data_IF_847315729239
#
_entry.id   IF_847315729239
#
_cell.length_a   1.000
_cell.length_b   1.000
_cell.length_c   1.000
_cell.angle_alpha   90.00
_cell.angle_beta   90.00
_cell.angle_gamma   90.00
#
_symmetry.space_group_name_H-M   'P 1'
#
loop_
_entity.id
_entity.type
_entity.pdbx_description
1 polymer ?
#
# COMPACT_ATOMS: atom_id res chain seq x y z
N UNK A 1 -0.39 12.69 20.06
CA UNK A 1 0.06 11.60 19.85
C UNK A 1 0.00 10.36 20.51
N UNK A 2 -0.09 10.59 21.92
CA UNK A 2 -0.32 9.07 23.02
C UNK A 2 -1.51 8.40 22.47
N UNK A 3 -2.28 8.84 22.37
CA UNK A 3 -3.82 8.33 21.65
C UNK A 3 -3.19 7.21 20.53
N UNK A 4 -3.09 8.03 19.74
CA UNK A 4 -2.74 8.02 18.64
C UNK A 4 -1.77 6.70 18.31
N UNK A 5 -1.06 6.53 19.16
CA UNK A 5 -0.16 5.47 19.21
C UNK A 5 -0.86 3.97 19.64
N UNK A 6 -1.16 4.49 20.59
CA UNK A 6 -2.21 3.34 21.29
C UNK A 6 -3.10 2.65 20.83
N UNK A 7 -3.70 3.86 19.55
CA UNK A 7 -4.26 3.01 17.94
C UNK A 7 -3.72 2.28 17.34
N UNK A 8 -2.89 2.74 17.03
CA UNK A 8 -1.66 1.71 15.94
C UNK A 8 -1.57 0.75 16.95
N UNK A 9 -1.28 0.38 18.16
CA UNK A 9 -1.15 -0.77 18.30
C UNK A 9 -2.07 -1.79 18.63
N UNK A 10 -3.55 -1.86 18.84
CA UNK A 10 -4.30 -2.45 18.86
C UNK A 10 -4.88 -3.00 17.24
N UNK A 11 -4.57 -1.71 16.13
CA UNK A 11 -4.97 -1.64 15.03
C UNK A 11 -3.75 -3.07 14.50
N UNK A 12 -2.36 -2.75 14.87
CA UNK A 12 -1.16 -3.69 14.42
C UNK A 12 -1.37 -5.08 15.08
N UNK A 13 -2.23 -5.01 16.42
CA UNK A 13 -2.46 -7.04 16.76
C UNK A 13 -3.67 -6.99 15.49
N UNK A 14 -4.64 -6.22 15.68
CA UNK A 14 -5.63 -6.71 14.87
C UNK A 14 -5.51 -7.47 13.51
N UNK A 15 -4.61 -6.22 12.57
CA UNK A 15 -4.28 -7.02 11.50
C UNK A 15 -3.20 -8.45 11.70
N UNK A 16 -2.44 -9.04 12.60
CA UNK A 16 -1.90 -9.79 12.70
C UNK A 16 -2.95 -11.00 12.78
N UNK A 17 -4.19 -10.85 14.03
CA UNK A 17 -5.06 -11.90 13.88
C UNK A 17 -5.83 -12.10 12.52
N UNK A 18 -6.28 -11.16 11.44
CA UNK A 18 -6.83 -10.94 10.73
C UNK A 18 -5.54 -11.96 9.51
N UNK A 19 -4.18 -11.67 9.33
CA UNK A 19 -3.86 -12.39 8.60
C UNK A 19 -3.69 -13.78 9.28
N UNK A 20 -3.57 -14.40 10.48
CA UNK A 20 -3.72 -15.80 10.90
C UNK A 20 -4.69 -16.08 10.42
N UNK A 21 -5.88 -15.68 10.72
CA UNK A 21 -7.34 -16.22 10.66
C UNK A 21 -7.58 -17.01 9.05
N UNK A 22 -6.93 -15.87 8.23
CA UNK A 22 -6.90 -15.98 6.65
C UNK A 22 -6.31 -17.28 6.63
N UNK A 23 -4.86 -17.67 6.77
CA UNK A 23 -3.74 -18.17 6.91
C UNK A 23 -4.55 -20.17 7.31
N UNK A 24 -5.11 -19.88 8.62
CA UNK A 24 -5.52 -20.75 9.34
C UNK A 24 -6.99 -21.24 8.17
N UNK A 25 -8.54 -20.73 8.33
CA UNK A 25 -9.11 -20.77 7.20
C UNK A 25 -8.95 -21.61 6.31
N UNK A 26 -7.70 -20.76 5.46
CA UNK A 26 -7.53 -21.19 4.17
C UNK A 26 -6.64 -22.39 3.89
N UNK A 27 -5.95 -22.86 5.14
CA UNK A 27 -5.08 -23.80 4.98
C UNK A 27 -6.64 -25.20 5.84
N UNK A 28 -7.28 -24.88 6.02
CA UNK A 28 -8.41 -25.86 6.03
C UNK A 28 -9.00 -26.20 4.91
N UNK A 29 -9.71 -25.36 4.63
CA UNK A 29 -10.16 -25.77 2.73
C UNK A 29 -9.69 -26.06 1.85
N UNK A 30 -7.94 -26.31 2.15
CA UNK A 30 -7.10 -26.70 1.05
C UNK A 30 -6.52 -28.09 1.74
N UNK A 31 -7.27 -28.58 2.62
CA UNK A 31 -6.70 -30.12 3.17
C UNK A 31 -5.16 -29.93 4.10
N UNK A 32 -4.69 -28.70 4.42
CA UNK A 32 -3.51 -27.96 5.14
C UNK A 32 -2.46 -27.43 4.24
N UNK A 33 -1.69 -26.64 5.16
CA UNK A 33 -0.35 -26.32 4.74
C UNK A 33 0.74 -26.88 3.83
N UNK A 34 1.04 -28.07 4.10
CA UNK A 34 1.56 -28.73 2.66
C UNK A 34 0.74 -28.38 1.10
N UNK A 35 -0.26 -28.43 1.58
CA UNK A 35 -1.05 -28.59 0.36
C UNK A 35 -0.51 -27.35 -0.68
N UNK A 36 -1.13 -26.39 -0.06
CA UNK A 36 -0.89 -25.06 -0.42
C UNK A 36 0.63 -24.00 -0.70
N UNK A 37 1.70 -24.92 0.26
CA UNK A 37 3.08 -25.11 -0.73
C UNK A 37 2.95 -25.63 -1.67
N UNK A 38 2.66 -26.81 -1.82
CA UNK A 38 2.71 -28.12 -3.45
C UNK A 38 2.06 -27.50 -4.45
N UNK A 39 0.90 -27.13 -4.30
CA UNK A 39 0.19 -25.91 -5.40
C UNK A 39 0.85 -24.84 -5.97
N UNK A 40 1.70 -24.09 -4.50
CA UNK A 40 2.09 -23.08 -5.14
C UNK A 40 3.38 -23.82 -5.91
N UNK A 41 3.80 -24.73 -5.49
CA UNK A 41 5.77 -24.74 -6.15
C UNK A 41 5.33 -25.68 -7.71
N UNK A 42 4.01 -26.37 -8.03
CA UNK A 42 3.33 -26.37 -9.07
C UNK A 42 3.32 -25.17 -10.01
N UNK A 43 2.21 -24.34 -9.20
CA UNK A 43 2.00 -23.35 -9.90
C UNK A 43 3.28 -22.12 -10.39
N UNK A 44 4.95 -22.54 -9.95
CA UNK A 44 6.05 -21.97 -10.21
C UNK A 44 6.01 -20.22 -9.47
N UNK A 45 5.27 -20.67 -7.96
CA UNK A 45 5.29 -19.00 -7.62
C UNK A 45 6.03 -19.46 -6.36
N UNK A 46 6.31 -20.23 -6.29
CA UNK A 46 7.98 -20.58 -5.20
C UNK A 46 8.79 -20.38 -5.93
N UNK A 47 9.70 -18.61 -6.35
CA UNK A 47 10.67 -18.59 -6.76
C UNK A 47 11.83 -18.40 -5.67
N UNK A 48 13.11 -19.25 -5.77
CA UNK A 48 13.88 -19.03 -5.23
C UNK A 48 14.67 -18.19 -6.18
N UNK A 49 15.06 -16.41 -5.53
CA UNK A 49 16.09 -15.64 -6.51
C UNK A 49 17.27 -16.00 -7.11
N UNK A 50 17.65 -16.31 -8.02
CA UNK A 50 19.38 -16.83 -8.73
C UNK A 50 20.25 -15.34 -8.02
N UNK A 51 21.67 -16.40 -7.97
CA UNK A 51 22.25 -15.11 -7.54
C UNK A 51 23.29 -14.91 -9.11
N UNK A 52 22.93 -13.83 -9.50
CA UNK A 52 23.04 -13.59 -10.60
C UNK A 52 23.32 -11.75 -10.85
N UNK A 53 24.45 -10.93 -11.03
CA UNK A 53 25.10 -9.91 -11.51
C UNK A 53 24.03 -9.33 -12.51
N UNK A 54 23.02 -9.57 -12.58
CA UNK A 54 22.26 -8.99 -14.07
C UNK A 54 21.54 -7.96 -13.75
N UNK A 55 21.79 -6.74 -13.94
CA UNK A 55 20.78 -5.84 -13.71
C UNK A 55 19.61 -5.36 -14.25
N UNK A 56 19.38 -6.12 -15.35
CA UNK A 56 18.37 -5.92 -16.47
C UNK A 56 17.26 -7.09 -15.96
N UNK A 57 17.36 -7.87 -14.75
CA UNK A 57 16.22 -8.96 -14.46
C UNK A 57 16.11 -8.17 -13.16
N UNK A 58 14.24 -8.35 -13.31
CA UNK A 58 13.95 -7.78 -11.81
C UNK A 58 14.18 -8.37 -10.40
N UNK A 59 13.95 -9.66 -10.67
CA UNK A 59 13.93 -10.84 -9.40
C UNK A 59 15.13 -11.30 -9.50
N UNK A 60 16.74 -10.82 -9.48
CA UNK A 60 18.04 -11.15 -9.04
C UNK A 60 18.38 -10.97 -7.23
N UNK A 61 18.97 -11.88 -7.06
CA UNK A 61 19.28 -11.74 -5.65
C UNK A 61 19.92 -10.30 -4.79
N UNK A 62 20.84 -10.04 -6.03
CA UNK A 62 21.29 -8.61 -5.46
C UNK A 62 20.12 -7.51 -5.55
N UNK A 63 19.33 -7.69 -6.67
CA UNK A 63 19.00 -6.48 -7.10
C UNK A 63 17.54 -6.62 -5.70
N UNK A 64 17.16 -7.60 -5.67
CA UNK A 64 16.11 -7.40 -4.24
C UNK A 64 16.94 -6.98 -2.76
N UNK A 65 18.17 -7.57 -2.56
CA UNK A 65 18.77 -7.46 -1.04
C UNK A 65 19.19 -5.59 -0.86
N UNK A 66 19.47 -5.14 -2.54
CA UNK A 66 20.17 -4.02 -2.50
C UNK A 66 18.83 -2.86 -2.56
N UNK A 67 17.78 -3.33 -3.36
CA UNK A 67 16.57 -2.57 -2.82
C UNK A 67 15.90 -2.85 -1.66
N UNK A 68 16.20 -3.88 -0.97
CA UNK A 68 15.49 -4.00 0.17
C UNK A 68 16.38 -2.96 1.49
N UNK A 69 18.14 -3.07 1.54
CA UNK A 69 18.57 -2.72 1.85
C UNK A 69 18.44 -0.75 1.59
N UNK A 70 18.53 -0.48 0.73
CA UNK A 70 18.11 1.05 0.39
C UNK A 70 16.44 1.56 1.15
N UNK A 71 15.27 0.88 0.60
CA UNK A 71 14.14 1.40 1.32
C UNK A 71 14.17 1.25 2.66
N UNK A 72 14.44 0.41 3.04
CA UNK A 72 14.77 0.43 4.67
C UNK A 72 15.51 1.44 5.48
N UNK A 73 16.94 1.20 4.95
CA UNK A 73 17.78 2.69 5.40
C UNK A 73 17.38 3.94 5.25
N UNK A 74 16.52 4.10 4.03
CA UNK A 74 16.27 5.50 3.72
C UNK A 74 15.36 5.98 4.64
N UNK A 75 14.07 4.91 4.90
CA UNK A 75 12.73 4.76 5.84
C UNK A 75 12.74 5.09 7.04
N UNK A 76 14.20 4.37 7.80
CA UNK A 76 14.51 4.19 9.29
C UNK A 76 15.36 6.02 9.50
N UNK A 77 16.00 5.95 8.25
CA UNK A 77 17.05 6.78 8.59
C UNK A 77 16.76 8.68 8.23
N UNK A 78 16.06 8.53 7.20
CA UNK A 78 15.47 9.90 6.77
C UNK A 78 14.07 10.15 6.89
N UNK A 79 13.12 9.12 7.35
CA UNK A 79 11.65 9.30 7.40
C UNK A 79 11.21 10.06 8.13
N UNK A 80 10.95 10.97 7.62
CA UNK A 80 10.06 11.98 8.72
C UNK A 80 9.02 11.25 10.18
N UNK A 81 8.02 10.54 9.48
CA UNK A 81 7.04 9.65 10.13
C UNK A 81 7.94 8.72 11.01
N UNK A 82 9.41 7.74 10.97
CA UNK A 82 9.55 7.50 12.05
C UNK A 82 10.61 8.34 12.86
N UNK A 83 11.47 9.46 12.84
CA UNK A 83 12.33 9.93 13.06
C UNK A 83 11.37 11.07 14.34
N UNK A 84 10.15 10.97 14.21
CA UNK A 84 9.28 11.45 14.85
C UNK A 84 8.48 10.69 16.05
N UNK A 85 8.10 9.72 15.94
CA UNK A 85 8.28 8.32 16.59
C UNK A 85 9.27 8.20 17.38
N UNK A 86 10.28 8.01 16.87
CA UNK A 86 11.84 8.19 18.12
C UNK A 86 12.03 9.31 18.90
N UNK A 87 11.81 10.23 18.29
CA UNK A 87 11.95 11.01 19.31
C UNK A 87 10.80 11.65 20.39
N UNK A 88 9.51 10.68 20.41
CA UNK A 88 9.04 10.79 21.56
C UNK A 88 9.42 9.80 22.49
N UNK A 89 9.79 8.53 22.30
CA UNK A 89 10.86 7.78 23.17
C UNK A 89 11.50 8.39 24.38
N UNK A 90 11.32 8.62 25.89
CA UNK A 90 11.83 9.15 26.91
C UNK A 90 13.78 8.96 26.81
N UNK A 91 14.78 8.44 26.08
CA UNK A 91 15.69 7.72 25.96
C UNK A 91 16.57 7.51 24.32
N UNK A 92 17.84 7.70 24.33
CA UNK A 92 18.10 7.09 23.21
C UNK A 92 18.44 5.47 23.35
N UNK A 93 18.73 5.16 24.52
CA UNK A 93 18.30 3.37 24.15
C UNK A 93 17.43 2.65 24.54
N UNK A 94 16.37 3.35 24.81
CA UNK A 94 14.95 2.72 24.51
C UNK A 94 14.72 3.20 23.44
N UNK A 95 14.82 3.75 22.72
CA UNK A 95 14.84 4.24 21.06
C UNK A 95 15.42 3.21 20.00
N UNK A 96 17.08 2.57 20.56
CA UNK A 96 17.31 1.86 19.92
C UNK A 96 16.37 0.67 20.18
N UNK A 97 16.48 0.46 21.29
CA UNK A 97 15.66 -1.19 21.94
C UNK A 97 14.59 -1.41 21.18
N UNK A 98 13.64 0.00 20.68
CA UNK A 98 12.29 -0.17 20.04
C UNK A 98 12.41 -0.21 18.67
N UNK A 99 13.55 0.24 18.12
CA UNK A 99 14.16 0.18 16.76
C UNK A 99 14.47 -1.61 16.63
N UNK A 100 15.11 -1.99 17.70
CA UNK A 100 15.30 -3.57 17.46
C UNK A 100 14.40 -4.34 17.57
N UNK A 101 13.44 -3.95 18.22
CA UNK A 101 11.91 -5.01 18.78
C UNK A 101 10.84 -4.63 17.10
N UNK A 102 11.27 -3.35 16.38
CA UNK A 102 9.77 -3.70 15.36
C UNK A 102 10.98 -4.34 13.94
N UNK A 103 12.22 -4.44 13.80
CA UNK A 103 12.60 -5.43 13.31
C UNK A 103 11.96 -6.78 12.95
N UNK A 104 11.83 -7.68 13.85
CA UNK A 104 11.65 -8.82 13.54
C UNK A 104 9.69 -9.13 13.60
N UNK A 105 9.54 -7.45 14.05
CA UNK A 105 7.55 -7.63 14.12
C UNK A 105 6.97 -7.70 12.49
N UNK A 106 8.48 -6.58 11.79
CA UNK A 106 8.01 -6.10 10.20
C UNK A 106 8.22 -7.67 9.71
N UNK A 107 9.48 -7.88 10.06
CA UNK A 107 9.96 -9.41 9.06
C UNK A 107 9.03 -10.23 9.10
N UNK A 108 8.38 -10.81 10.42
CA UNK A 108 7.21 -11.54 10.68
C UNK A 108 5.79 -11.23 9.69
N UNK A 109 5.36 -10.04 10.17
CA UNK A 109 4.67 -9.51 9.40
C UNK A 109 4.13 -9.60 7.95
N UNK A 110 5.64 -9.17 7.23
CA UNK A 110 5.82 -9.59 5.76
C UNK A 110 5.83 -11.09 5.08
N UNK A 111 6.47 -11.54 5.80
CA UNK A 111 6.35 -13.21 6.22
C UNK A 111 4.92 -13.78 5.84
N UNK A 112 4.19 -13.42 6.77
CA UNK A 112 2.65 -13.52 7.03
C UNK A 112 1.97 -13.29 5.89
N UNK A 113 2.07 -11.73 5.58
CA UNK A 113 1.24 -11.38 4.17
C UNK A 113 1.86 -12.38 2.68
N UNK A 114 3.21 -12.72 2.65
CA UNK A 114 3.61 -13.71 1.66
C UNK A 114 2.89 -14.89 1.71
N UNK A 115 2.95 -15.89 2.59
CA UNK A 115 2.26 -16.56 3.17
C UNK A 115 0.53 -16.75 2.57
N UNK A 116 -0.19 -15.55 3.01
CA UNK A 116 -1.33 -15.00 2.57
C UNK A 116 -1.70 -15.25 1.16
N UNK A 117 -1.14 -14.37 0.23
CA UNK A 117 -0.75 -14.55 -1.27
C UNK A 117 -0.67 -15.65 -1.57
N UNK A 118 0.30 -16.50 -1.36
CA UNK A 118 0.39 -17.99 -1.71
C UNK A 118 -0.64 -19.27 -1.61
N UNK A 119 -1.42 -18.95 -0.25
CA UNK A 119 -3.23 -19.13 0.06
C UNK A 119 -4.05 -18.83 -0.70
N UNK A 120 -4.69 -17.55 -1.09
CA UNK A 120 -5.10 -17.03 -2.07
C UNK A 120 -4.59 -17.67 -3.76
N UNK A 121 -3.99 -17.44 -4.01
CA UNK A 121 -3.29 -18.12 -5.38
C UNK A 121 -3.71 -19.63 -5.30
N UNK A 122 -3.54 -20.53 -4.72
CA UNK A 122 -4.12 -21.98 -4.00
C UNK A 122 -5.37 -22.08 -4.35
N UNK A 123 -6.09 -20.68 -3.41
CA UNK A 123 -7.87 -21.32 -3.46
C UNK A 123 -8.14 -20.92 -4.72
N UNK A 124 -7.88 -19.78 -5.11
CA UNK A 124 -8.03 -19.52 -6.37
C UNK A 124 -7.63 -19.64 -8.10
N UNK A 125 -6.69 -20.80 -7.85
CA UNK A 125 -5.70 -21.75 -8.98
C UNK A 125 -6.51 -22.28 -9.96
N UNK A 126 -7.93 -22.32 -9.72
CA UNK A 126 -8.82 -23.00 -10.56
C UNK A 126 -9.89 -22.39 -11.50
N UNK A 127 -10.31 -21.10 -10.50
CA UNK A 127 -11.56 -20.53 -10.73
C UNK A 127 -10.91 -18.76 -10.47
N UNK A 128 -10.49 -18.47 -11.45
CA UNK A 128 -10.21 -17.13 -10.93
C UNK A 128 -11.16 -15.83 -11.26
N UNK A 129 -11.49 -14.80 -9.81
CA UNK A 129 -12.92 -13.98 -9.70
C UNK A 129 -12.34 -13.04 -10.72
N UNK A 130 -11.34 -12.62 -11.31
CA UNK A 130 -11.14 -11.63 -11.86
C UNK A 130 -11.13 -12.09 -13.29
N UNK A 131 -11.00 -13.06 -14.18
CA UNK A 131 -11.50 -13.25 -15.26
C UNK A 131 -13.17 -14.69 -16.04
N UNK A 132 -13.53 -14.59 -14.88
CA UNK A 132 -15.10 -15.35 -14.79
C UNK A 132 -16.04 -14.47 -15.30
N UNK A 133 -17.13 -14.79 -16.11
CA UNK A 133 -18.33 -14.18 -16.78
C UNK A 133 -18.71 -13.34 -16.26
N UNK A 134 -19.20 -13.45 -14.74
CA UNK A 134 -19.53 -12.33 -13.77
C UNK A 134 -18.43 -11.95 -12.76
N UNK A 135 -17.39 -11.35 -13.62
CA UNK A 135 -16.86 -10.70 -12.44
C UNK A 135 -16.71 -9.84 -11.29
N UNK A 136 -16.91 -10.69 -9.69
CA UNK A 136 -17.45 -10.12 -8.91
C UNK A 136 -15.90 -8.86 -8.74
N UNK A 137 -15.11 -8.89 -9.13
CA UNK A 137 -13.61 -8.01 -8.57
C UNK A 137 -13.08 -7.59 -9.52
N UNK A 138 -12.89 -6.14 -9.98
CA UNK A 138 -11.97 -5.73 -11.17
C UNK A 138 -10.59 -5.17 -10.52
N UNK A 139 -10.00 -5.31 -9.40
CA UNK A 139 -8.95 -5.26 -9.22
C UNK A 139 -8.27 -6.53 -8.37
N UNK A 140 -7.01 -6.47 -8.40
CA UNK A 140 -6.16 -7.50 -7.24
C UNK A 140 -6.00 -7.17 -5.37
N UNK A 141 -6.21 -6.06 -5.16
CA UNK A 141 -6.39 -5.38 -4.12
C UNK A 141 -7.64 -5.55 -3.50
N UNK A 142 -8.70 -5.93 -4.33
CA UNK A 142 -10.17 -6.40 -3.50
C UNK A 142 -9.59 -7.70 -2.96
N UNK A 143 -8.82 -8.72 -4.11
CA UNK A 143 -9.17 -10.45 -3.64
C UNK A 143 -8.80 -10.77 -2.36
N UNK A 144 -7.99 -10.06 -1.49
CA UNK A 144 -8.14 -10.29 0.24
C UNK A 144 -9.52 -10.23 0.85
N UNK A 145 -9.83 -9.12 0.58
CA UNK A 145 -11.57 -8.66 1.38
C UNK A 145 -12.54 -9.24 0.84
N UNK A 146 -12.37 -10.12 -0.57
CA UNK A 146 -13.44 -11.13 -0.86
C UNK A 146 -13.34 -12.70 -0.82
N UNK A 147 -11.63 -12.78 -0.46
CA UNK A 147 -11.38 -14.20 0.22
C UNK A 147 -12.21 -14.31 1.84
N UNK A 148 -12.08 -13.46 2.35
CA UNK A 148 -12.21 -12.90 3.73
C UNK A 148 -14.10 -13.04 3.69
N UNK A 149 -14.52 -12.11 2.63
CA UNK A 149 -16.18 -12.37 3.22
C UNK A 149 -16.61 -13.79 2.44
N UNK A 150 -16.16 -14.26 1.60
CA UNK A 150 -16.68 -15.51 1.16
C UNK A 150 -16.25 -16.75 2.40
N UNK A 151 -15.21 -17.18 2.81
CA UNK A 151 -14.66 -17.85 3.58
C UNK A 151 -14.87 -17.77 5.00
N UNK A 152 -14.93 -16.96 5.81
CA UNK A 152 -15.19 -16.56 6.88
C UNK A 152 -16.62 -15.76 7.33
N UNK A 153 -17.59 -15.64 6.37
CA UNK A 153 -18.80 -15.42 6.17
C UNK A 153 -19.90 -15.61 6.92
N UNK A 154 -19.59 -17.46 7.09
CA UNK A 154 -20.51 -18.06 8.27
C UNK A 154 -19.85 -17.40 9.66
N UNK A 155 -18.79 -16.92 10.21
CA UNK A 155 -18.72 -16.34 11.12
C UNK A 155 -19.18 -14.69 11.51
N UNK A 156 -20.45 -14.87 12.02
CA UNK A 156 -21.04 -13.29 11.98
C UNK A 156 -20.07 -12.46 12.89
N UNK A 157 -19.72 -11.03 12.23
CA UNK A 157 -18.90 -10.16 13.13
C UNK A 157 -17.15 -10.29 12.58
N UNK A 158 -16.82 -11.50 12.24
CA UNK A 158 -15.62 -11.51 11.87
C UNK A 158 -15.10 -10.51 10.67
N UNK A 159 -15.54 -11.46 9.86
CA UNK A 159 -15.12 -10.57 8.53
C UNK A 159 -15.50 -9.42 7.85
N UNK A 160 -16.26 -8.30 8.95
CA UNK A 160 -16.15 -6.96 9.06
C UNK A 160 -15.32 -6.42 9.90
N UNK A 161 -15.00 -7.25 10.94
CA UNK A 161 -13.63 -6.69 12.09
C UNK A 161 -12.49 -7.32 11.09
N UNK A 162 -12.56 -7.81 10.22
CA UNK A 162 -10.66 -7.97 9.39
C UNK A 162 -11.37 -6.80 8.29
N UNK A 163 -11.90 -6.65 7.88
CA UNK A 163 -11.86 -5.55 6.59
C UNK A 163 -11.50 -4.27 7.14
N UNK A 164 -12.27 -3.64 8.32
CA UNK A 164 -12.06 -2.85 9.07
C UNK A 164 -11.17 -2.69 9.35
N UNK A 165 -10.43 -3.08 10.30
CA UNK A 165 -9.13 -3.86 10.40
C UNK A 165 -7.57 -3.54 9.31
N UNK A 166 -8.31 -3.79 8.06
CA UNK A 166 -7.03 -3.46 7.20
C UNK A 166 -7.48 -2.29 6.63
N UNK A 167 -8.85 -1.46 6.42
CA UNK A 167 -8.86 -0.33 5.99
C UNK A 167 -8.03 1.12 6.92
N UNK A 168 -8.70 0.71 8.76
CA UNK A 168 -8.12 0.97 9.36
C UNK A 168 -6.18 1.11 9.79
N UNK A 169 -5.67 -0.03 9.16
CA UNK A 169 -4.32 0.13 8.88
C UNK A 169 -3.76 1.36 7.61
N UNK A 170 -4.36 0.98 6.66
CA UNK A 170 -4.14 2.36 5.25
C UNK A 170 -4.42 3.73 6.28
N UNK A 171 -5.82 3.94 6.70
CA UNK A 171 -6.14 5.10 7.59
C UNK A 171 -4.93 5.58 8.09
N UNK A 172 -4.72 4.70 9.55
CA UNK A 172 -3.24 5.23 10.03
C UNK A 172 -1.83 5.61 9.22
N UNK A 173 -1.68 4.89 8.69
CA UNK A 173 -0.35 5.13 7.40
C UNK A 173 -0.90 6.51 6.68
N UNK A 174 -1.72 7.03 6.18
CA UNK A 174 -2.13 7.85 5.59
C UNK A 174 -2.41 8.84 6.76
N UNK A 175 -2.66 8.72 7.70
CA UNK A 175 -2.78 10.19 8.51
C UNK A 175 -1.53 10.39 9.22
N UNK A 176 -0.02 9.35 9.40
CA UNK A 176 1.20 9.61 9.74
C UNK A 176 1.46 10.65 8.52
N UNK A 177 1.14 10.09 7.17
CA UNK A 177 2.68 10.57 6.27
C UNK A 177 1.58 12.67 6.24
N UNK A 178 0.65 12.00 5.69
CA UNK A 178 -0.42 13.54 6.54
C UNK A 178 0.44 14.26 7.21
N UNK A 179 0.51 14.06 8.45
CA UNK A 179 0.77 14.56 9.79
C UNK A 179 2.42 14.98 9.55
N UNK A 180 3.47 13.97 9.14
CA UNK A 180 4.73 14.43 9.14
C UNK A 180 4.91 15.27 7.33
N UNK A 181 4.16 15.41 6.24
CA UNK A 181 4.22 16.19 5.26
C UNK A 181 3.83 17.57 6.30
N UNK A 182 2.81 17.77 6.52
CA UNK A 182 2.44 18.60 7.60
C UNK A 182 3.37 19.63 8.65
N UNK A 183 3.94 18.80 9.15
CA UNK A 183 5.13 19.26 10.10
C UNK A 183 6.06 19.90 8.76
N UNK A 184 6.65 18.93 8.54
CA UNK A 184 7.48 19.27 7.23
C UNK A 184 7.56 20.71 6.66
N UNK A 185 6.11 20.67 5.81
CA UNK A 185 5.70 22.13 5.36
C UNK A 185 5.67 23.23 6.17
N UNK A 186 5.47 23.21 6.92
CA UNK A 186 4.98 23.93 8.07
C UNK A 186 6.60 24.75 8.60
N UNK A 187 7.68 23.63 8.96
CA UNK A 187 8.94 23.92 10.15
C UNK A 187 10.05 24.22 8.81
N UNK A 188 10.08 23.72 8.00
CA UNK A 188 10.42 23.99 6.71
C UNK A 188 10.58 24.67 5.98
N UNK A 189 8.90 25.31 5.55
CA UNK A 189 8.83 26.50 4.32
C UNK A 189 8.12 27.31 4.72
N UNK A 190 7.68 27.22 5.59
CA UNK A 190 5.92 28.29 6.01
C UNK A 190 6.68 28.94 7.07
N UNK A 191 7.89 28.32 8.02
CA UNK A 191 8.60 29.51 8.92
C UNK A 191 9.77 29.68 8.46
N UNK A 192 10.26 29.78 7.72
CA UNK A 192 11.58 30.55 6.76
C UNK A 192 11.18 31.30 6.05
N UNK A 193 9.77 31.34 5.46
CA UNK A 193 9.26 32.02 4.28
C UNK A 193 8.51 33.49 5.00
N UNK A 194 7.58 33.19 6.22
CA UNK A 194 7.24 34.11 7.07
C UNK A 194 7.78 33.75 8.67
N UNK A 195 9.15 34.73 9.29
CA UNK A 195 9.70 34.68 10.08
C UNK A 195 9.00 35.37 11.14
N UNK A 196 7.83 36.40 10.62
CA UNK A 196 7.12 37.44 11.59
C UNK A 196 6.11 36.23 11.83
N UNK A 197 5.36 35.10 11.31
CA UNK A 197 4.42 34.87 11.59
C UNK A 197 4.54 33.71 12.66
N UNK A 198 3.76 34.39 14.07
CA UNK A 198 3.61 33.13 14.95
C UNK A 198 3.21 31.63 14.43
N UNK A 199 3.75 30.98 14.01
CA UNK A 199 3.25 29.47 13.74
C UNK A 199 3.12 28.64 15.36
N UNK A 200 1.78 28.27 15.10
CA UNK A 200 0.72 27.31 15.87
C UNK A 200 0.48 26.63 15.66
N UNK A 201 -0.13 25.58 16.55
CA UNK A 201 -0.38 24.44 15.88
C UNK A 201 -1.88 24.07 14.89
N UNK A 202 -2.23 25.38 14.89
CA UNK A 202 -3.68 25.61 13.59
C UNK A 202 -3.15 25.50 12.88
N UNK A 203 -1.77 25.94 12.64
CA UNK A 203 -1.30 26.42 11.06
C UNK A 203 -0.13 24.91 10.72
N UNK A 204 -0.29 23.93 11.63
CA UNK A 204 0.28 22.32 11.15
C UNK A 204 -1.18 21.37 10.75
N UNK A 205 -2.32 22.07 11.69
CA UNK A 205 -3.46 21.06 10.86
C UNK A 205 -3.59 21.94 9.29
N UNK A 206 -4.15 23.17 9.11
CA UNK A 206 -4.43 23.84 8.42
C UNK A 206 -3.61 22.96 6.94
N UNK A 207 -2.42 22.96 7.24
CA UNK A 207 -1.67 21.79 6.02
C UNK A 207 -2.02 20.70 5.99
N UNK A 208 -1.87 19.80 7.15
CA UNK A 208 -2.62 18.72 6.97
C UNK A 208 -3.92 18.27 6.09
N UNK A 209 -5.10 19.21 6.38
CA UNK A 209 -5.76 19.65 5.82
C UNK A 209 -5.72 19.66 4.05
N UNK A 210 -5.01 20.91 4.33
CA UNK A 210 -4.73 20.72 2.56
C UNK A 210 -3.62 19.71 1.83
N UNK A 211 -3.12 18.87 2.41
CA UNK A 211 -2.56 17.92 2.21
C UNK A 211 -3.33 16.54 2.47
N UNK A 212 -4.41 16.49 2.85
CA UNK A 212 -5.53 15.67 3.09
C UNK A 212 -6.27 16.16 1.65
N UNK A 213 -6.94 16.84 1.41
CA UNK A 213 -7.41 17.11 0.08
C UNK A 213 -6.89 16.72 -0.82
N UNK A 214 -5.79 16.92 -1.07
CA UNK A 214 -4.86 16.69 -2.46
C UNK A 214 -4.55 15.33 -2.59
N UNK A 215 -4.55 14.94 -1.24
CA UNK A 215 -4.37 12.98 -1.23
C UNK A 215 -5.41 12.43 -2.04
N UNK A 216 -6.74 12.61 -1.38
CA UNK A 216 -8.16 12.84 -2.05
C UNK A 216 -8.15 12.51 -3.52
N UNK A 217 -7.87 13.97 -3.95
CA UNK A 217 -7.64 14.09 -5.40
C UNK A 217 -6.58 13.58 -6.42
N UNK A 218 -5.71 12.62 -5.90
CA UNK A 218 -4.56 12.23 -6.20
C UNK A 218 -5.41 10.55 -6.61
N UNK A 219 -5.64 10.47 -5.08
CA UNK A 219 -6.36 8.87 -5.70
C UNK A 219 -7.57 8.69 -6.62
N UNK A 220 -8.15 9.72 -6.80
CA UNK A 220 -8.34 9.21 -8.36
C UNK A 220 -7.80 9.39 -9.56
N UNK A 221 -6.61 10.28 -9.33
CA UNK A 221 -6.33 9.76 -10.56
C UNK A 221 -5.23 8.58 -10.91
N UNK A 222 -5.29 7.81 -9.20
CA UNK A 222 -4.53 6.98 -9.16
C UNK A 222 -4.84 5.26 -9.53
N UNK A 223 -6.70 5.85 -9.31
CA UNK A 223 -7.79 4.85 -9.73
C UNK A 223 -7.75 4.86 -10.95
N UNK A 224 -7.11 5.13 -11.87
CA UNK A 224 -7.33 5.03 -13.22
C UNK A 224 -6.37 4.08 -14.06
N UNK A 225 -5.30 3.85 -13.34
CA UNK A 225 -4.29 3.36 -13.38
C UNK A 225 -4.31 1.97 -13.04
N UNK A 226 -3.94 0.50 -13.82
CA UNK A 226 -3.70 -0.44 -13.69
C UNK A 226 -2.90 -1.18 -12.85
N UNK A 227 -1.85 -0.48 -12.84
CA UNK A 227 -0.63 -1.35 -11.91
C UNK A 227 0.07 -0.13 -10.75
N UNK A 228 -0.84 -0.50 -9.85
CA UNK A 228 -0.62 -0.31 -8.41
C UNK A 228 0.42 0.31 -7.74
N UNK A 229 0.84 -0.76 -7.46
CA UNK A 229 2.43 -1.45 -6.45
C UNK A 229 3.27 -1.40 -7.63
N UNK A 230 3.41 -2.32 -8.59
CA UNK A 230 4.36 -1.32 -9.66
C UNK A 230 4.88 0.09 -9.50
N UNK A 231 3.53 0.31 -9.93
CA UNK A 231 4.10 2.20 -9.56
C UNK A 231 4.60 2.81 -8.75
N UNK A 232 3.82 2.43 -7.77
CA UNK A 232 4.23 2.88 -6.04
C UNK A 232 5.94 2.47 -5.78
N UNK A 233 6.17 1.35 -5.97
CA UNK A 233 7.36 0.68 -5.71
C UNK A 233 8.50 1.81 -6.37
N UNK A 234 8.43 2.29 -8.02
CA UNK A 234 9.05 2.68 -8.42
C UNK A 234 9.17 4.49 -8.28
N UNK A 235 8.46 4.64 -7.95
CA UNK A 235 8.01 6.29 -7.22
C UNK A 235 8.95 6.54 -6.15
N UNK A 236 8.35 5.42 -4.90
CA UNK A 236 8.98 5.46 -3.87
C UNK A 236 10.58 4.96 -4.06
N UNK A 237 11.15 4.11 -4.99
CA UNK A 237 12.95 3.84 -5.15
C UNK A 237 13.34 5.23 -5.47
N UNK A 238 12.69 5.74 -6.50
CA UNK A 238 13.41 6.85 -7.28
C UNK A 238 13.57 7.68 -6.03
N UNK A 239 12.88 8.00 -5.04
CA UNK A 239 13.43 8.82 -4.08
C UNK A 239 14.25 8.56 -3.00
N UNK A 240 13.94 7.02 -2.71
CA UNK A 240 14.82 6.65 -1.47
C UNK A 240 16.07 6.91 -1.54
N UNK A 241 16.57 6.06 -2.76
CA UNK A 241 17.91 6.28 -2.89
C UNK A 241 18.67 7.79 -2.73
N UNK A 242 18.10 8.64 -3.44
CA UNK A 242 18.66 10.43 -3.09
C UNK A 242 18.50 10.90 -1.81
N UNK A 243 17.51 10.20 -1.20
CA UNK A 243 17.14 10.71 0.32
C UNK A 243 18.21 10.28 1.09
N UNK A 244 18.40 9.12 1.09
CA UNK A 244 19.44 8.24 1.78
C UNK A 244 20.88 8.55 1.04
N UNK A 245 21.26 8.91 0.25
CA UNK A 245 22.78 9.40 -0.28
C UNK A 245 23.05 10.64 -0.03
N UNK A 246 22.29 11.53 0.50
CA UNK A 246 22.56 13.39 1.24
C UNK A 246 22.49 12.25 2.60
N UNK A 247 21.96 11.85 3.40
CA UNK A 247 21.96 11.98 5.18
C UNK A 247 23.26 10.66 5.26
N UNK A 248 23.77 9.62 3.99
CA UNK A 248 24.70 9.11 4.54
C UNK A 248 26.52 9.78 3.98
N UNK A 249 26.01 10.75 3.15
CA UNK A 249 26.67 11.96 2.70
C UNK A 249 27.74 12.53 3.88
N UNK A 250 26.15 13.37 4.53
CA UNK A 250 26.27 14.36 5.65
C UNK A 250 26.92 13.31 7.38
N UNK A 251 26.78 12.25 7.29
CA UNK A 251 27.19 11.41 8.10
C UNK A 251 28.59 10.88 8.02
N UNK A 252 28.83 10.99 7.06
CA UNK A 252 30.16 10.01 6.43
C UNK A 252 31.47 11.31 6.31
N UNK A 253 31.02 12.38 5.63
CA UNK A 253 31.87 13.31 5.24
C UNK A 253 31.47 15.08 6.19
N UNK A 254 32.73 15.18 6.36
CA UNK A 254 32.21 16.82 6.68
C UNK A 254 32.21 17.90 5.58
N UNK A 255 32.91 17.55 4.31
CA UNK A 255 33.96 18.44 3.21
C UNK A 255 32.83 18.71 1.74
N UNK A 256 31.40 18.18 2.20
CA UNK A 256 30.26 18.30 1.59
C UNK A 256 30.15 19.51 1.60
N UNK A 257 29.83 20.25 0.29
CA UNK A 257 29.01 22.07 -0.10
C UNK A 257 27.72 21.43 -0.56
N UNK A 258 27.06 23.00 0.02
CA UNK A 258 25.30 22.71 -0.26
C UNK A 258 25.01 22.36 -1.70
N UNK A 259 25.48 23.18 -2.42
CA UNK A 259 25.52 23.37 -3.78
C UNK A 259 25.64 22.06 -4.78
N UNK A 260 26.67 21.36 -4.36
CA UNK A 260 27.24 20.39 -4.59
C UNK A 260 26.13 18.81 -4.62
N UNK A 261 25.78 19.33 -3.14
CA UNK A 261 24.59 17.96 -2.67
C UNK A 261 22.99 18.30 -3.18
N UNK A 262 22.65 19.82 -3.78
CA UNK A 262 22.01 19.94 -4.53
C UNK A 262 21.77 19.36 -6.00
N UNK A 263 22.82 19.60 -6.85
CA UNK A 263 23.21 19.31 -7.38
C UNK A 263 22.67 17.46 -7.49
N UNK A 264 23.82 16.94 -6.78
CA UNK A 264 23.78 15.70 -6.69
C UNK A 264 22.62 14.97 -6.77
N UNK A 265 21.33 15.67 -5.78
CA UNK A 265 19.96 15.56 -5.74
C UNK A 265 19.11 15.42 -7.10
N UNK A 266 19.29 16.54 -7.65
CA UNK A 266 18.41 16.74 -8.75
C UNK A 266 18.96 15.89 -10.04
N UNK A 267 20.19 15.56 -10.05
CA UNK A 267 20.82 14.72 -11.25
C UNK A 267 20.39 13.37 -11.11
N UNK A 268 20.34 13.04 -9.93
CA UNK A 268 19.99 11.90 -9.42
C UNK A 268 18.52 11.51 -9.33
N UNK A 269 17.63 12.24 -9.33
CA UNK A 269 16.05 12.05 -9.05
C UNK A 269 15.94 12.01 -10.45
N UNK A 270 16.51 12.90 -11.69
CA UNK A 270 16.30 13.23 -13.02
C UNK A 270 16.53 11.45 -13.62
N UNK A 271 17.93 11.08 -13.53
CA UNK A 271 18.64 9.85 -13.96
C UNK A 271 17.78 8.63 -13.57
N UNK A 272 17.65 8.62 -11.91
CA UNK A 272 16.39 7.70 -11.69
C UNK A 272 15.06 7.45 -12.80
N UNK A 273 14.30 8.48 -12.87
CA UNK A 273 13.13 9.07 -13.38
C UNK A 273 13.44 8.26 -15.23
N UNK A 274 14.50 9.03 -15.85
CA UNK A 274 14.99 8.60 -17.13
C UNK A 274 15.34 7.38 -16.96
N UNK A 275 15.87 6.37 -16.32
CA UNK A 275 15.97 5.24 -16.26
C UNK A 275 14.71 4.34 -16.25
N UNK A 276 13.96 4.51 -15.38
CA UNK A 276 12.60 3.99 -14.84
C UNK A 276 11.00 4.27 -15.87
N UNK A 277 11.41 5.02 -16.99
CA UNK A 277 10.53 5.41 -18.16
C UNK A 277 11.01 4.63 -19.72
N UNK A 278 12.94 3.85 -19.81
CA UNK A 278 12.78 3.25 -20.26
C UNK A 278 11.53 1.93 -20.17
N UNK A 279 11.58 1.42 -21.93
CA UNK A 279 10.45 0.39 -21.93
C UNK A 279 11.09 -1.11 -21.74
N UNK A 280 11.27 -1.67 -21.08
CA UNK A 280 11.47 -2.75 -20.47
C UNK A 280 11.70 -4.01 -21.70
N UNK A 281 12.54 -4.06 -22.12
CA UNK A 281 12.67 -4.98 -23.20
C UNK A 281 12.41 -6.82 -23.02
N UNK A 282 12.47 -7.38 -21.63
CA UNK A 282 11.83 -8.08 -20.91
C UNK A 282 10.39 -8.22 -20.07
N UNK A 283 9.27 -8.20 -20.47
CA UNK A 283 8.15 -8.33 -19.39
C UNK A 283 8.20 -9.70 -19.44
N UNK A 284 8.60 -10.22 -17.72
CA UNK A 284 8.16 -11.13 -17.04
C UNK A 284 6.72 -11.69 -17.59
N UNK A 285 6.33 -12.65 -18.05
CA UNK A 285 4.74 -12.86 -18.70
C UNK A 285 4.26 -13.39 -17.21
N UNK A 286 3.08 -12.65 -16.79
CA UNK A 286 2.19 -13.19 -15.74
C UNK A 286 2.00 -14.70 -16.12
N UNK A 287 2.49 -15.58 -14.49
CA UNK A 287 2.20 -16.84 -14.84
C UNK A 287 0.76 -16.77 -15.15
N UNK A 288 0.36 -18.44 -15.62
CA UNK A 288 -0.98 -18.59 -16.28
C UNK A 288 -1.76 -18.78 -15.10
N UNK A 289 -2.90 -18.42 -15.34
CA UNK A 289 -3.79 -18.43 -14.29
C UNK A 289 -4.87 -19.73 -14.85
N UNK A 290 -5.39 -20.60 -14.79
CA UNK A 290 -7.05 -21.48 -15.17
C UNK A 290 -7.81 -21.41 -14.94
N UNK A 291 -8.58 -20.93 -16.29
CA UNK A 291 -10.03 -20.49 -15.78
C UNK A 291 -10.63 -21.67 -16.17
N UNK A 292 -10.56 -22.59 -15.84
CA UNK A 292 -11.39 -24.41 -16.08
C UNK A 292 -11.68 -23.96 -14.27
N UNK A 293 -12.98 -23.21 -13.93
CA UNK A 293 -13.67 -23.60 -13.07
C UNK A 293 -14.72 -25.05 -12.78
N UNK A 294 -13.67 -26.12 -12.59
CA UNK A 294 -14.78 -26.93 -12.40
C UNK A 294 -16.09 -26.69 -11.07
N UNK A 295 -16.80 -27.07 -11.49
CA UNK A 295 -17.89 -26.96 -10.13
C UNK A 295 -17.41 -27.25 -8.62
N UNK A 296 -16.57 -27.03 -8.11
CA UNK A 296 -16.08 -27.08 -6.60
C UNK A 296 -17.46 -26.11 -5.98
N UNK A 297 -18.62 -27.21 -6.09
CA UNK A 297 -19.25 -26.90 -4.63
C UNK A 297 -20.10 -25.60 -4.41
N UNK A 298 -20.88 -25.59 -5.19
CA UNK A 298 -22.17 -24.20 -4.71
C UNK A 298 -22.85 -24.40 -3.58
N UNK A 299 -22.02 -24.64 -2.42
CA UNK A 299 -22.84 -25.27 -1.33
C UNK A 299 -22.44 -24.36 -0.51
N UNK A 300 -22.12 -23.07 -0.55
CA UNK A 300 -22.18 -22.28 0.56
C UNK A 300 -22.01 -20.46 0.23
N UNK A 301 -22.51 -20.74 -0.83
CA UNK A 301 -22.51 -19.32 -1.79
C UNK A 301 -24.08 -18.76 -1.00
N UNK A 302 -24.92 -19.05 0.03
CA UNK A 302 -25.78 -18.38 0.79
C UNK A 302 -25.30 -18.03 2.28
N UNK A 303 -24.57 -17.45 1.83
CA UNK A 303 -23.71 -16.38 3.45
C UNK A 303 -24.82 -15.05 3.19
N UNK A 304 -25.70 -14.83 3.86
CA UNK A 304 -26.47 -13.19 4.09
C UNK A 304 -25.54 -11.87 3.67
N UNK A 305 -24.21 -11.80 4.09
CA UNK A 305 -23.25 -11.35 4.31
C UNK A 305 -22.94 -10.62 3.09
N UNK A 306 -23.00 -11.33 1.66
CA UNK A 306 -22.35 -11.20 0.27
C UNK A 306 -23.64 -10.47 -0.62
N UNK A 307 -24.97 -10.88 -0.26
CA UNK A 307 -26.03 -10.35 -0.65
C UNK A 307 -26.25 -8.81 0.26
N UNK A 308 -25.49 -8.94 1.00
CA UNK A 308 -25.77 -7.16 1.69
C UNK A 308 -24.31 -6.50 1.24
N UNK A 309 -23.19 -6.82 0.86
CA UNK A 309 -22.30 -6.08 0.07
C UNK A 309 -22.36 -5.82 -1.36
N UNK A 310 -23.13 -6.88 -1.82
CA UNK A 310 -24.04 -6.34 -3.37
C UNK A 310 -24.94 -5.72 -3.38
N UNK A 311 -25.54 -5.78 -1.90
CA UNK A 311 -27.09 -4.37 -1.62
C UNK A 311 -26.24 -3.13 -1.94
N UNK A 312 -25.04 -3.14 -0.72
CA UNK A 312 -24.69 -1.94 -0.44
C UNK A 312 -23.65 -1.37 -2.08
N UNK A 313 -23.06 -2.40 -2.90
CA UNK A 313 -23.28 -1.25 -4.29
C UNK A 313 -23.72 -1.39 -5.21
N UNK A 314 -25.20 -1.58 -5.02
CA UNK A 314 -25.97 -1.15 -5.62
C UNK A 314 -26.81 -0.08 -5.11
N UNK A 315 -26.59 0.45 -3.94
CA UNK A 315 -27.09 1.57 -3.11
C UNK A 315 -26.18 2.48 -3.95
N UNK A 316 -25.23 2.67 -4.21
CA UNK A 316 -24.06 3.80 -4.07
C UNK A 316 -23.96 3.49 -5.95
N UNK A 317 -24.67 2.86 -6.80
CA UNK A 317 -25.34 2.91 -8.15
C UNK A 317 -26.33 3.71 -8.20
N UNK A 318 -27.13 3.93 -7.36
CA UNK A 318 -28.61 4.26 -7.75
C UNK A 318 -28.37 5.97 -6.84
N UNK A 319 -27.80 7.19 -7.54
CA UNK A 319 -27.91 8.04 -7.18
C UNK A 319 -27.44 9.46 -8.44
N UNK A 320 -27.18 8.33 -9.39
CA UNK A 320 -26.55 8.93 -10.59
C UNK A 320 -27.49 9.19 -11.92
N UNK A 321 -28.82 9.08 -11.82
CA UNK A 321 -29.51 8.88 -12.69
C UNK A 321 -30.88 9.79 -12.83
N UNK A 322 -30.70 10.58 -11.76
CA UNK A 322 -32.37 11.83 -11.92
C UNK A 322 -31.66 13.23 -11.65
N UNK A 323 -30.54 13.49 -12.52
CA UNK A 323 -29.91 14.91 -12.47
C UNK A 323 -30.37 15.14 -14.49
N UNK A 324 -32.23 15.53 -14.73
CA UNK A 324 -31.97 15.80 -15.68
C UNK A 324 -31.34 17.03 -16.24
N UNK A 325 -30.61 17.06 -16.93
CA UNK A 325 -30.08 18.14 -18.11
C UNK A 325 -31.47 18.75 -18.68
N UNK A 326 -31.91 19.86 -18.31
CA UNK A 326 -32.65 20.62 -18.72
C UNK A 326 -31.95 21.48 -19.54
N UNK A 327 -32.06 20.97 -21.09
CA UNK A 327 -31.01 21.92 -22.04
C UNK A 327 -32.03 23.32 -21.99
N UNK A 328 -31.79 24.10 -22.03
CA UNK A 328 -31.91 25.84 -22.06
C UNK A 328 -32.17 25.72 -23.59
N UNK A 329 -33.19 25.45 -24.23
CA UNK A 329 -33.13 26.27 -25.55
C UNK A 329 -33.21 27.81 -25.35
N UNK A 330 -32.41 28.36 -25.73
CA UNK A 330 -32.67 30.13 -25.82
C UNK A 330 -32.92 30.12 -27.70
N UNK A 331 -34.11 30.31 -27.44
CA UNK A 331 -35.24 31.08 -29.50
C UNK A 331 -35.03 32.72 -28.79
N UNK A 332 -34.40 33.33 -29.79
CA UNK A 332 -35.06 34.86 -30.08
C UNK A 332 -36.31 34.79 -30.73
N UNK A 333 -36.80 35.75 -30.89
CA UNK A 333 -38.06 36.52 -31.90
C UNK A 333 -39.16 36.46 -30.87
N UNK A 334 -40.42 37.15 -31.26
CA UNK A 334 -40.11 38.70 -31.55
C UNK A 334 -41.10 39.31 -31.20
N UNK A 335 -41.52 40.18 -31.06
CA UNK A 335 -42.52 41.10 -31.09
C UNK A 335 -43.97 40.64 -30.48
N UNK A 336 -44.95 41.83 -29.86
CA UNK A 336 -45.98 41.97 -29.25
C UNK A 336 -46.64 42.93 -27.95
#
# INVERSE_FOLDING_TARGET
MKAVLWADVFQAALMFVCLFAVIVQGCLLLGGIRAVFDIADEGGRLFIPKFSFDLGAHYTFINIFAQGMIITMSSYGGGQCQVQRLMTVRNLKRSRIATFISIPMIVSFQLLCCVCGLVLYAYFRYCDPMSSNNTPIHSADQLMPYFISVTLGHLPGIPGLCICGIFSASLSTVSSAINSLASVATEDFIRPMFPKLNVTALHTKIMSLVFGIVCIALSFIIASLGHLIKMSVIIYGNLAGPNLAVFLLAACTTTANEGGVILGIVTSIILACCISFIPENKTDPFLPLSNECTSLEQTQLNTSFVSTFTSFQNYTKYSYSNATVTTFNATTTDEG
#
